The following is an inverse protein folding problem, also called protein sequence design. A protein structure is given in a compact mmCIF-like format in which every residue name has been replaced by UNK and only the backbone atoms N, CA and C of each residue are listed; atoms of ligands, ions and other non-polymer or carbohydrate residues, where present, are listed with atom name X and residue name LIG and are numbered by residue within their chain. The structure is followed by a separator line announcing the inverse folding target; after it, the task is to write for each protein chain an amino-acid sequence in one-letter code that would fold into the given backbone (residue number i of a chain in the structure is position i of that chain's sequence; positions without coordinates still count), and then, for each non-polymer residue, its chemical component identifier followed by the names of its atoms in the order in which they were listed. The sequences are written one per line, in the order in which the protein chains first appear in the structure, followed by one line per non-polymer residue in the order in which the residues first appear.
data_IF_850374861836
#
_entry.id   IF_850374861836
#
_cell.length_a   1.000
_cell.length_b   1.000
_cell.length_c   1.000
_cell.angle_alpha   90.00
_cell.angle_beta   90.00
_cell.angle_gamma   90.00
#
_symmetry.space_group_name_H-M   'P 1'
#
loop_
_entity.id
_entity.type
_entity.pdbx_description
1 polymer ?
#
# COMPACT_ATOMS: atom_id res chain seq x y z
N UNK A 1 -8.28 -17.24 2.15
CA UNK A 1 -9.13 -16.63 1.34
C UNK A 1 -9.35 -15.09 0.95
N UNK A 2 -9.57 -14.20 1.97
CA UNK A 2 -9.54 -13.03 1.56
C UNK A 2 -9.02 -12.48 0.85
N UNK A 3 -7.05 -12.48 1.10
CA UNK A 3 -6.20 -12.24 0.70
C UNK A 3 -6.22 -13.02 -0.76
N UNK A 4 -6.55 -14.20 -1.06
CA UNK A 4 -6.78 -14.75 -2.34
C UNK A 4 -7.34 -13.71 -3.19
N UNK A 5 -8.92 -13.76 -2.48
CA UNK A 5 -9.78 -12.93 -3.87
C UNK A 5 -9.32 -11.29 -3.74
N UNK A 6 -8.42 -10.69 -2.76
CA UNK A 6 -7.95 -9.62 -3.12
C UNK A 6 -6.39 -9.47 -4.42
N UNK A 7 -6.57 -10.68 -3.98
CA UNK A 7 -5.07 -10.87 -5.06
C UNK A 7 -5.21 -10.95 -6.68
N UNK A 8 -6.22 -11.72 -6.68
CA UNK A 8 -7.18 -11.82 -7.91
C UNK A 8 -7.37 -10.51 -8.64
N UNK A 9 -8.06 -9.75 -7.78
CA UNK A 9 -8.28 -8.51 -8.50
C UNK A 9 -7.43 -7.50 -8.81
N UNK A 10 -6.45 -7.73 -7.65
CA UNK A 10 -4.95 -7.13 -7.97
C UNK A 10 -4.55 -7.54 -9.41
N UNK A 11 -4.18 -8.68 -10.13
CA UNK A 11 -4.16 -9.59 -11.24
C UNK A 11 -4.76 -8.86 -12.27
N UNK A 12 -6.06 -8.80 -12.07
CA UNK A 12 -7.10 -8.95 -13.04
C UNK A 12 -7.09 -7.55 -13.73
N UNK A 13 -6.36 -6.44 -12.54
CA UNK A 13 -6.77 -4.89 -12.92
C UNK A 13 -5.56 -4.33 -13.14
N UNK A 14 -4.27 -4.32 -11.89
CA UNK A 14 -3.50 -3.24 -11.99
C UNK A 14 -2.02 -4.10 -12.29
N UNK A 15 -1.90 -6.13 -12.73
CA UNK A 15 -0.65 -6.42 -12.85
C UNK A 15 -0.69 -6.30 -14.37
N UNK A 16 -1.78 -6.07 -14.93
CA UNK A 16 -2.23 -5.60 -16.72
C UNK A 16 -1.58 -4.46 -16.92
N UNK A 17 -1.41 -3.57 -16.20
CA UNK A 17 -0.67 -2.32 -16.31
C UNK A 17 0.98 -2.32 -16.65
N UNK A 18 1.64 -1.75 -17.59
CA UNK A 18 3.21 -1.58 -18.55
C UNK A 18 4.26 -1.69 -17.81
N UNK A 19 3.51 -0.73 -16.61
CA UNK A 19 4.80 -0.93 -15.26
C UNK A 19 4.65 -1.98 -14.02
N UNK A 20 5.47 -2.88 -13.79
CA UNK A 20 5.50 -3.73 -12.88
C UNK A 20 6.29 -3.45 -11.55
N UNK A 21 4.86 -3.68 -10.34
CA UNK A 21 6.01 -3.40 -9.27
C UNK A 21 7.33 -4.59 -8.48
N UNK A 22 8.36 -4.36 -8.91
CA UNK A 22 9.63 -5.66 -8.42
C UNK A 22 9.30 -5.85 -6.95
N UNK A 23 9.11 -7.09 -6.52
CA UNK A 23 9.17 -7.42 -4.93
C UNK A 23 10.49 -8.56 -5.00
N UNK A 24 11.46 -7.62 -4.37
CA UNK A 24 12.68 -8.51 -4.06
C UNK A 24 12.59 -8.87 -2.79
N UNK A 25 13.38 -9.75 -2.23
CA UNK A 25 13.62 -10.91 -0.78
C UNK A 25 14.11 -12.51 -1.05
N UNK A 26 14.07 -13.04 -0.21
CA UNK A 26 14.57 -14.54 -0.19
C UNK A 26 13.84 -15.15 -1.01
N UNK A 27 13.57 -15.86 -1.92
CA UNK A 27 13.10 -17.05 -2.95
C UNK A 27 12.45 -17.87 -2.66
N UNK A 28 12.76 -18.52 -1.06
CA UNK A 28 12.16 -19.80 -0.55
C UNK A 28 10.71 -18.77 -0.03
N UNK A 29 10.69 -17.75 0.84
CA UNK A 29 9.31 -16.50 0.86
C UNK A 29 8.48 -16.38 -0.49
N UNK A 30 9.49 -16.21 -1.61
CA UNK A 30 8.53 -15.33 -2.98
C UNK A 30 7.83 -16.69 -3.75
N UNK A 31 8.53 -18.04 -3.77
CA UNK A 31 7.72 -19.16 -3.94
C UNK A 31 6.77 -19.78 -3.39
N UNK A 32 6.36 -18.90 -2.27
CA UNK A 32 5.03 -19.42 -1.46
C UNK A 32 4.54 -19.08 -1.58
N UNK A 33 2.73 -19.49 -2.57
CA UNK A 33 1.86 -18.97 -3.20
C UNK A 33 0.60 -18.30 -2.07
N UNK A 34 0.83 -18.15 -0.97
CA UNK A 34 0.11 -17.49 0.02
C UNK A 34 0.91 -15.98 0.23
N UNK A 35 1.96 -15.95 0.52
CA UNK A 35 3.10 -15.44 0.58
C UNK A 35 2.70 -13.78 -0.83
N UNK A 36 2.70 -14.63 -1.79
CA UNK A 36 2.45 -13.68 -2.97
C UNK A 36 0.88 -13.00 -3.13
N UNK A 37 -0.31 -13.72 -2.65
CA UNK A 37 -1.25 -13.42 -2.58
C UNK A 37 -1.48 -11.97 -1.71
N UNK A 38 -1.06 -12.38 -0.43
CA UNK A 38 -0.56 -11.58 0.61
C UNK A 38 -0.05 -10.22 0.20
N UNK A 39 1.10 -9.96 -0.48
CA UNK A 39 1.68 -9.17 -1.48
C UNK A 39 0.96 -8.54 -2.10
N UNK A 40 0.70 -9.03 -3.36
CA UNK A 40 -0.61 -8.41 -3.85
C UNK A 40 -1.79 -7.53 -3.55
N UNK A 41 -2.67 -8.41 -2.96
CA UNK A 41 -3.67 -7.80 -1.74
C UNK A 41 -2.75 -6.34 -0.90
N UNK A 42 -1.79 -6.54 -0.52
CA UNK A 42 -1.02 -5.23 0.36
C UNK A 42 -1.02 -4.07 -0.78
N UNK A 43 -0.74 -4.62 -1.83
CA UNK A 43 0.04 -3.41 -2.93
C UNK A 43 -1.84 -2.64 -3.56
N UNK A 44 -2.81 -3.70 -3.40
CA UNK A 44 -3.98 -3.06 -3.69
C UNK A 44 -4.61 -2.37 -2.71
N UNK A 45 -4.23 -2.31 -1.89
CA UNK A 45 -4.61 -2.08 0.02
C UNK A 45 -3.84 -0.85 -0.34
N UNK A 46 -2.44 -0.58 -0.37
CA UNK A 46 -2.00 0.40 -0.91
C UNK A 46 -2.32 1.87 -1.92
N UNK A 47 -2.20 1.22 -2.56
CA UNK A 47 -3.14 1.91 -3.90
C UNK A 47 -4.53 2.29 -3.70
N UNK A 48 -5.16 1.96 -3.18
CA UNK A 48 -6.60 1.94 -2.55
C UNK A 48 -6.36 3.60 -1.29
N UNK A 49 -5.37 3.36 -0.91
CA UNK A 49 -4.76 4.58 0.72
C UNK A 49 -4.61 5.67 -0.69
N UNK A 50 -3.28 5.20 -1.58
CA UNK A 50 -2.81 6.12 -2.22
C UNK A 50 -4.86 7.18 -3.51
N UNK A 51 -5.30 6.51 -3.81
CA UNK A 51 -6.70 6.86 -4.40
C UNK A 51 -7.17 7.75 -3.02
N UNK A 52 -7.42 7.36 -2.35
CA UNK A 52 -8.32 7.85 -1.27
C UNK A 52 -7.64 9.28 -0.60
N UNK A 53 -6.13 9.13 -0.74
CA UNK A 53 -5.61 10.34 -0.42
C UNK A 53 -5.47 11.55 -1.46
N UNK A 54 -5.41 11.20 -2.84
CA UNK A 54 -6.19 11.77 -4.45
C UNK A 54 -6.90 12.31 -4.23
N UNK A 55 -8.14 11.53 -3.72
CA UNK A 55 -9.34 12.16 -3.45
C UNK A 55 -10.43 13.39 -2.18
N UNK A 56 -9.26 13.08 -1.44
CA UNK A 56 -9.13 14.11 -0.47
C UNK A 56 -8.13 15.50 -0.50
N UNK A 57 -7.73 15.29 -2.25
CA UNK A 57 -7.29 16.46 -2.34
C UNK A 57 -5.53 16.62 -2.26
N UNK A 58 -5.20 15.07 -1.93
CA UNK A 58 -3.59 15.09 -1.70
C UNK A 58 -2.85 15.45 -3.20
N UNK A 59 -1.86 15.56 -3.39
CA UNK A 59 -0.91 16.34 -3.97
C UNK A 59 0.32 15.53 -4.26
N UNK A 60 1.07 15.05 -5.21
CA UNK A 60 2.71 15.76 -4.78
C UNK A 60 3.47 16.28 -3.98
N UNK A 61 3.19 17.69 -4.58
CA UNK A 61 3.88 18.89 -3.84
C UNK A 61 3.51 19.34 -2.72
N UNK A 62 1.66 18.76 -2.07
CA UNK A 62 1.24 19.20 -1.05
C UNK A 62 2.55 18.32 0.21
N UNK A 63 2.50 16.78 -0.14
CA UNK A 63 3.45 16.42 0.19
C UNK A 63 4.78 16.71 0.73
N UNK A 64 5.24 17.24 -0.25
CA UNK A 64 7.03 17.99 0.21
C UNK A 64 6.66 19.04 0.55
N UNK A 65 6.00 19.62 0.45
CA UNK A 65 5.54 21.28 1.53
C UNK A 65 4.84 20.86 2.63
N UNK A 66 4.19 20.17 2.89
CA UNK A 66 3.25 19.78 4.21
C UNK A 66 4.45 18.67 5.02
N UNK A 67 5.02 18.54 4.54
CA UNK A 67 6.12 16.93 5.92
C UNK A 67 5.94 17.17 6.65
N UNK A 68 6.50 18.39 7.81
CA UNK A 68 6.13 18.91 8.74
C UNK A 68 5.18 18.30 9.50
N UNK A 69 4.13 19.15 9.02
CA UNK A 69 2.27 18.89 9.26
C UNK A 69 2.09 17.59 9.42
N UNK A 70 2.59 17.15 8.08
CA UNK A 70 1.91 15.51 8.16
C UNK A 70 2.75 14.65 9.16
N UNK A 71 4.08 14.90 9.34
CA UNK A 71 4.79 14.25 10.31
C UNK A 71 4.00 14.07 12.16
N UNK A 72 3.63 15.58 12.19
CA UNK A 72 3.03 15.79 13.26
C UNK A 72 1.76 15.56 13.76
N UNK A 73 0.84 15.64 13.14
CA UNK A 73 -0.49 14.58 12.78
C UNK A 73 -0.14 13.08 12.98
N UNK A 74 0.90 12.36 12.20
CA UNK A 74 0.95 11.49 12.37
C UNK A 74 1.79 10.80 13.86
N UNK A 75 2.35 11.62 14.31
CA UNK A 75 2.95 11.25 15.82
C UNK A 75 1.73 11.30 16.93
N UNK A 76 0.62 12.29 16.15
CA UNK A 76 -0.56 13.00 17.39
C UNK A 76 -1.43 11.37 17.26
N UNK A 77 -1.65 11.12 15.97
CA UNK A 77 -2.46 9.54 15.65
C UNK A 77 -2.13 8.86 16.59
N UNK A 78 -0.72 8.22 16.39
CA UNK A 78 0.33 7.11 16.91
C UNK A 78 0.47 6.60 18.43
N UNK A 79 0.43 8.28 19.15
CA UNK A 79 0.31 8.53 20.32
C UNK A 79 -1.31 8.02 20.97
N UNK A 80 -2.32 8.78 20.64
CA UNK A 80 -3.67 8.24 21.01
C UNK A 80 -4.14 6.91 20.66
N UNK A 81 -3.31 6.37 19.40
CA UNK A 81 -3.24 4.89 19.74
C UNK A 81 -2.63 3.89 21.02
N UNK A 82 -1.99 4.40 21.77
CA UNK A 82 -1.63 3.39 22.58
C UNK A 82 -0.50 2.51 22.72
N UNK A 83 -0.34 2.93 21.42
CA UNK A 83 0.91 1.28 20.15
C UNK A 83 2.12 1.89 20.19
N UNK A 84 2.95 2.74 20.83
CA UNK A 84 3.94 3.12 21.19
C UNK A 84 4.20 3.58 22.55
#
# INVERSE_FOLDING_TARGET
DLCHNLSGIYQDTLSKLKFRIKVTGSAQHLQNPKNADIIRALLLAGIRSAFLWRQLGGRRWKLLLQRKQLLHASQQLSRGLGVV
#
